data_IF_855395320237
#
_entry.id   IF_855395320237
#
_cell.length_a   1.000
_cell.length_b   1.000
_cell.length_c   1.000
_cell.angle_alpha   90.00
_cell.angle_beta   90.00
_cell.angle_gamma   90.00
#
_symmetry.space_group_name_H-M   'P 1'
#
loop_
_entity.id
_entity.type
_entity.pdbx_description
1 polymer ?
#
# COMPACT_ATOMS: atom_id res chain seq x y z
N UNK A 1 -30.99 68.00 19.02
CA UNK A 1 -30.27 67.03 19.17
C UNK A 1 -30.61 66.04 18.69
N UNK A 2 -30.58 65.98 17.83
CA UNK A 2 -30.98 64.57 16.76
C UNK A 2 -30.00 63.05 16.94
N UNK A 3 -30.03 62.22 17.76
CA UNK A 3 -29.12 61.20 17.81
C UNK A 3 -29.41 60.03 16.93
N UNK A 4 -28.79 59.49 15.77
CA UNK A 4 -28.74 59.14 14.15
C UNK A 4 -28.40 57.56 14.93
N UNK A 5 -29.43 56.73 15.29
CA UNK A 5 -28.91 55.25 15.39
C UNK A 5 -28.35 54.76 14.16
N UNK A 6 -27.38 54.69 13.95
CA UNK A 6 -27.01 53.62 12.98
C UNK A 6 -27.14 52.19 12.93
N UNK A 7 -27.80 51.33 12.74
CA UNK A 7 -28.24 49.91 12.67
C UNK A 7 -26.88 49.25 11.89
N UNK A 8 -25.60 48.66 12.34
CA UNK A 8 -24.81 47.94 11.67
C UNK A 8 -25.70 46.37 11.60
N UNK A 9 -26.04 45.88 10.43
CA UNK A 9 -26.44 44.84 9.92
C UNK A 9 -25.97 43.73 9.05
N UNK A 10 -25.12 43.43 10.23
CA UNK A 10 -24.00 42.53 10.06
C UNK A 10 -24.76 40.95 9.47
N UNK A 11 -24.61 40.86 8.15
CA UNK A 11 -24.35 39.77 7.39
C UNK A 11 -23.78 38.73 7.72
N UNK A 12 -24.40 38.18 8.25
CA UNK A 12 -23.63 36.48 8.81
C UNK A 12 -23.55 35.93 7.48
N UNK A 13 -22.98 35.96 6.37
CA UNK A 13 -22.68 35.04 5.23
C UNK A 13 -22.62 33.61 6.03
N UNK A 14 -23.43 32.76 6.35
CA UNK A 14 -23.24 31.47 6.35
C UNK A 14 -22.90 30.65 4.85
N UNK A 15 -21.39 30.69 5.03
CA UNK A 15 -21.08 29.70 3.75
C UNK A 15 -21.58 28.02 4.22
N UNK A 16 -22.70 27.90 3.31
CA UNK A 16 -22.84 26.41 2.94
C UNK A 16 -21.85 26.12 2.15
N UNK A 17 -20.79 25.12 3.21
CA UNK A 17 -19.78 24.34 2.41
C UNK A 17 -21.03 23.48 1.66
N UNK A 18 -20.76 23.61 0.61
CA UNK A 18 -21.70 22.30 -0.58
C UNK A 18 -20.29 21.31 -0.30
N UNK A 19 -20.09 20.75 0.52
CA UNK A 19 -19.17 19.39 0.61
C UNK A 19 -19.28 19.36 -1.14
N UNK A 20 -18.07 19.67 -1.54
CA UNK A 20 -17.27 19.90 -2.63
C UNK A 20 -16.78 17.90 -3.07
N UNK A 21 -17.68 16.67 -4.00
CA UNK A 21 -17.43 15.93 -3.69
C UNK A 21 -16.63 15.05 -5.06
N UNK A 22 -15.34 14.77 -4.95
CA UNK A 22 -14.93 14.62 -5.83
C UNK A 22 -15.15 13.05 -6.76
N UNK A 23 -15.75 13.64 -7.66
CA UNK A 23 -16.47 12.65 -8.81
C UNK A 23 -15.34 11.74 -9.41
N UNK A 24 -14.91 10.44 -9.53
CA UNK A 24 -13.77 10.06 -10.69
C UNK A 24 -13.95 8.61 -11.20
N UNK A 25 -13.48 8.58 -12.27
CA UNK A 25 -13.23 7.34 -12.94
C UNK A 25 -12.42 6.28 -12.42
N UNK A 26 -12.65 5.31 -12.46
CA UNK A 26 -11.65 4.42 -11.92
C UNK A 26 -10.04 4.62 -12.66
N UNK A 27 -10.12 5.01 -14.07
CA UNK A 27 -8.58 5.66 -14.29
C UNK A 27 -8.39 6.83 -13.71
N UNK A 28 -8.92 7.76 -13.61
CA UNK A 28 -8.75 9.29 -12.74
C UNK A 28 -8.10 9.13 -10.96
N UNK A 29 -8.68 7.89 -10.74
CA UNK A 29 -8.59 7.40 -9.24
C UNK A 29 -7.33 6.72 -9.30
N UNK A 30 -6.86 6.14 -9.98
CA UNK A 30 -5.13 5.13 -10.45
C UNK A 30 -4.45 6.41 -10.59
N UNK A 31 -4.59 7.65 -11.59
CA UNK A 31 -3.64 8.71 -11.56
C UNK A 31 -3.78 9.17 -10.96
N UNK A 32 -4.57 9.66 -9.90
CA UNK A 32 -4.48 10.57 -9.05
C UNK A 32 -3.85 9.61 -7.57
N UNK A 33 -4.18 8.36 -7.43
CA UNK A 33 -3.10 7.30 -6.60
C UNK A 33 -1.61 8.18 -6.76
N UNK A 34 -1.43 7.32 -8.32
CA UNK A 34 0.17 7.35 -8.16
C UNK A 34 0.86 8.53 -8.06
N UNK A 35 0.09 9.77 -8.36
CA UNK A 35 0.54 11.18 -8.08
C UNK A 35 0.72 11.51 -6.44
N UNK A 36 -0.04 11.13 -5.85
CA UNK A 36 -0.37 11.94 -4.17
C UNK A 36 -0.40 10.87 -3.42
N UNK A 37 -0.57 9.85 -3.36
CA UNK A 37 -0.10 8.50 -2.44
C UNK A 37 1.41 8.66 -1.94
N UNK A 38 0.95 8.89 -0.46
CA UNK A 38 1.83 9.89 0.36
C UNK A 38 3.15 8.62 0.77
N UNK A 39 2.11 6.98 0.92
CA UNK A 39 3.43 5.57 1.02
C UNK A 39 4.10 5.71 -0.42
N UNK A 40 3.16 5.90 -1.17
CA UNK A 40 4.39 5.85 -2.10
C UNK A 40 5.39 6.64 -2.42
N UNK A 41 5.44 7.74 -1.83
CA UNK A 41 6.10 8.66 -1.91
C UNK A 41 7.24 8.34 -0.73
N UNK A 42 6.85 8.16 0.39
CA UNK A 42 7.84 7.59 1.14
C UNK A 42 8.94 6.52 0.27
N UNK A 43 7.97 5.53 -0.06
CA UNK A 43 8.72 3.96 -0.48
C UNK A 43 9.91 4.83 -1.93
N UNK A 44 9.38 5.54 -2.55
CA UNK A 44 10.47 6.15 -3.23
C UNK A 44 11.89 7.03 -2.49
N UNK A 45 11.41 7.67 -1.08
CA UNK A 45 12.52 8.00 -0.55
C UNK A 45 13.49 6.84 -0.20
N UNK A 46 13.10 5.62 -0.54
CA UNK A 46 13.84 5.08 0.50
C UNK A 46 14.71 4.39 -1.03
N UNK A 47 14.63 4.57 -2.25
CA UNK A 47 15.29 4.08 -3.54
C UNK A 47 16.42 5.49 -3.26
N UNK A 48 16.09 6.40 -3.03
CA UNK A 48 17.34 7.41 -3.13
C UNK A 48 17.95 7.56 -1.95
N UNK A 49 17.86 6.91 -0.53
CA UNK A 49 18.38 6.15 0.63
C UNK A 49 19.40 5.39 -0.34
N UNK A 50 19.11 4.42 -0.79
CA UNK A 50 20.06 3.20 -1.51
C UNK A 50 20.79 4.04 -2.30
N UNK A 51 20.33 4.86 -3.20
CA UNK A 51 21.51 5.19 -4.26
C UNK A 51 22.48 6.06 -3.19
N UNK A 52 22.26 6.76 -2.63
CA UNK A 52 22.60 7.28 -1.62
C UNK A 52 24.03 7.36 -1.20
N UNK A 53 23.37 5.51 -0.33
CA UNK A 53 24.42 4.55 0.85
C UNK A 53 25.33 4.06 -1.15
N UNK A 54 25.11 3.98 -2.21
CA UNK A 54 25.78 3.13 -3.25
C UNK A 54 27.01 4.51 -3.66
N UNK A 55 26.42 5.86 -3.37
CA UNK A 55 27.38 6.52 -3.92
C UNK A 55 28.54 7.03 -2.72
N UNK A 56 28.52 6.74 -1.25
CA UNK A 56 28.98 6.96 -0.43
C UNK A 56 30.08 6.00 -0.37
N UNK A 57 29.55 4.77 -0.65
CA UNK A 57 30.72 3.39 -0.69
C UNK A 57 31.43 3.42 -1.94
N UNK A 58 31.29 4.18 -2.97
CA UNK A 58 32.10 4.39 -3.98
C UNK A 58 33.41 5.06 -3.28
N UNK A 59 33.25 6.05 -2.43
CA UNK A 59 34.17 6.53 -1.87
C UNK A 59 35.54 6.40 -1.33
N UNK A 60 36.68 6.37 -1.58
CA UNK A 60 37.66 6.17 -0.85
C UNK A 60 37.70 6.95 0.61
N UNK A 61 38.44 5.78 1.15
CA UNK A 61 38.89 5.94 2.73
C UNK A 61 39.54 7.42 2.95
N UNK A 62 39.37 8.47 3.73
CA UNK A 62 39.88 9.60 3.81
C UNK A 62 41.11 9.66 4.56
N UNK A 63 42.44 10.00 3.91
CA UNK A 63 43.54 10.29 4.79
C UNK A 63 43.59 10.91 6.03
N UNK A 64 44.07 10.22 7.10
CA UNK A 64 44.26 11.06 8.47
C UNK A 64 45.62 11.76 8.57
N UNK A 65 45.67 12.39 9.56
CA UNK A 65 46.70 13.33 9.87
C UNK A 65 46.62 13.72 11.22
N UNK A 66 47.70 13.14 11.57
CA UNK A 66 47.69 13.44 13.59
C UNK A 66 49.22 14.10 13.70
N UNK A 67 49.02 14.99 14.59
CA UNK A 67 50.23 15.97 15.33
C UNK A 67 50.15 15.58 16.56
N UNK A 68 51.28 15.43 16.74
CA UNK A 68 51.74 14.76 18.56
C UNK A 68 52.81 16.25 18.89
N UNK A 69 52.27 16.90 19.66
CA UNK A 69 52.91 17.75 20.57
C UNK A 69 53.78 17.38 21.94
N UNK A 70 54.53 17.67 22.41
CA UNK A 70 55.44 17.71 24.06
C UNK A 70 54.90 18.33 24.59
N UNK A 71 53.39 18.01 25.63
CA UNK A 71 52.50 18.50 26.30
C UNK A 71 53.89 19.51 27.84
N UNK A 72 54.72 18.20 28.21
CA UNK A 72 55.59 18.71 29.22
C UNK A 72 56.99 17.96 28.97
N UNK A 73 57.57 18.63 28.83
CA UNK A 73 59.48 18.28 29.16
C UNK A 73 60.03 18.27 30.96
N UNK A 74 60.50 17.38 31.47
CA UNK A 74 61.16 17.65 32.69
C UNK A 74 62.29 18.95 32.72
N UNK A 75 63.04 18.89 31.44
CA UNK A 75 63.85 20.18 31.29
C UNK A 75 63.79 21.00 30.80
N UNK A 76 62.74 21.16 29.81
CA UNK A 76 62.28 22.87 29.15
C UNK A 76 60.89 22.79 29.25
N UNK A 77 59.94 22.73 30.35
CA UNK A 77 58.82 22.70 30.55
C UNK A 77 57.48 22.27 30.06
N UNK A 78 56.68 23.10 29.95
CA UNK A 78 54.87 22.86 29.44
C UNK A 78 55.32 23.25 27.58
N UNK A 79 54.94 22.13 26.57
CA UNK A 79 54.76 22.81 25.65
C UNK A 79 55.83 23.21 24.27
N UNK A 80 56.65 22.51 24.76
CA UNK A 80 57.91 22.80 24.33
C UNK A 80 57.68 22.33 22.57
N UNK A 81 57.57 23.74 22.03
CA UNK A 81 57.40 23.83 20.25
C UNK A 81 58.60 24.15 19.61
N UNK A 82 59.75 25.06 20.40
CA UNK A 82 60.74 25.20 19.82
C UNK A 82 61.46 24.87 18.81
N UNK A 83 62.85 24.90 18.16
CA UNK A 83 63.45 24.87 17.58
C UNK A 83 64.18 23.11 17.55
N UNK A 84 64.26 22.82 19.28
CA UNK A 84 65.04 21.21 20.19
C UNK A 84 63.78 20.98 20.31
N UNK A 85 62.43 21.28 20.54
CA UNK A 85 61.06 20.49 21.19
C UNK A 85 60.68 19.64 19.94
N UNK A 86 59.98 18.15 20.83
CA UNK A 86 59.19 17.56 20.17
C UNK A 86 57.87 18.07 19.75
N UNK A 87 57.95 17.66 18.04
CA UNK A 87 56.82 18.26 17.43
C UNK A 87 56.60 16.68 16.30
N UNK A 88 55.46 15.59 16.38
CA UNK A 88 55.52 14.84 15.03
C UNK A 88 54.58 15.10 14.47
N UNK A 89 54.34 14.75 13.23
CA UNK A 89 53.17 15.26 12.17
C UNK A 89 53.29 13.61 11.41
N UNK A 90 52.49 13.40 11.16
CA UNK A 90 51.98 11.80 10.48
C UNK A 90 51.05 12.36 9.62
N UNK A 91 50.94 11.47 8.23
CA UNK A 91 49.60 11.06 7.63
C UNK A 91 49.56 9.65 6.74
N UNK A 92 48.31 9.30 7.73
CA UNK A 92 48.10 7.81 6.80
C UNK A 92 47.20 7.77 5.85
N UNK A 93 47.17 6.53 5.12
CA UNK A 93 46.44 6.11 4.34
C UNK A 93 45.90 4.72 4.41
N UNK A 94 44.49 4.28 4.47
CA UNK A 94 44.43 2.68 4.23
C UNK A 94 44.08 2.52 2.48
N UNK A 95 44.83 1.49 2.76
CA UNK A 95 44.69 1.01 1.20
C UNK A 95 43.45 -0.35 1.55
N UNK A 96 42.45 -0.25 0.77
CA UNK A 96 41.42 -1.36 1.18
C UNK A 96 41.71 -2.51 -0.47
N UNK A 97 41.94 -3.81 0.11
CA UNK A 97 42.83 -4.49 -0.69
C UNK A 97 41.38 -5.82 -1.30
N UNK A 98 42.08 -6.51 -2.07
CA UNK A 98 41.22 -8.28 -2.11
C UNK A 98 39.68 -7.53 -3.09
N UNK A 99 39.73 -6.17 -3.58
CA UNK A 99 38.62 -5.41 -3.74
C UNK A 99 37.21 -5.31 -3.39
N UNK A 100 37.53 -5.05 -1.98
CA UNK A 100 36.58 -4.76 -0.79
C UNK A 100 35.45 -3.99 -1.16
N UNK A 101 35.68 -2.19 -1.80
CA UNK A 101 35.20 -1.70 -2.02
C UNK A 101 33.77 -1.67 -3.31
N UNK A 102 35.03 -2.71 -3.99
CA UNK A 102 34.14 -2.61 -5.44
C UNK A 102 32.93 -3.96 -5.19
N UNK A 103 33.08 -5.15 -4.04
CA UNK A 103 32.51 -5.99 -4.21
C UNK A 103 31.13 -5.15 -3.19
N UNK A 104 31.65 -4.32 -2.28
CA UNK A 104 30.66 -3.52 -1.59
C UNK A 104 29.29 -3.09 -2.19
N UNK A 105 30.23 -1.86 -3.42
CA UNK A 105 29.47 -1.18 -3.91
C UNK A 105 28.15 -2.11 -5.09
N UNK A 106 29.19 -3.55 -5.57
CA UNK A 106 28.12 -4.53 -6.06
C UNK A 106 27.05 -4.93 -4.83
N UNK A 107 26.94 -5.02 -3.99
CA UNK A 107 25.70 -5.23 -2.50
C UNK A 107 25.08 -4.15 -3.24
N UNK A 108 25.48 -2.70 -3.05
CA UNK A 108 24.93 -1.95 -3.02
C UNK A 108 24.11 -1.44 -3.83
N UNK A 109 24.12 -1.59 -5.24
CA UNK A 109 23.56 -1.85 -6.40
C UNK A 109 22.18 -2.49 -6.09
N UNK A 110 22.73 -3.86 -6.02
CA UNK A 110 21.27 -4.60 -5.49
C UNK A 110 20.61 -4.37 -4.93
N UNK A 111 21.39 -3.80 -3.69
CA UNK A 111 20.00 -3.07 -2.31
C UNK A 111 19.21 -2.39 -2.98
N UNK A 112 19.54 -1.48 -3.91
CA UNK A 112 19.20 -0.43 -4.66
C UNK A 112 17.55 -1.17 -5.34
N UNK A 113 18.31 -1.92 -6.63
CA UNK A 113 16.99 -2.34 -7.19
C UNK A 113 16.34 -3.42 -6.47
N UNK A 114 16.66 -4.06 -5.46
CA UNK A 114 15.06 -4.67 -4.12
C UNK A 114 14.42 -3.47 -4.03
N UNK A 115 15.06 -2.05 -3.65
CA UNK A 115 14.43 -1.31 -3.20
C UNK A 115 13.00 -0.56 -3.98
N UNK A 116 13.98 -0.77 -5.55
CA UNK A 116 13.22 -0.54 -6.57
C UNK A 116 11.68 -1.53 -6.63
N UNK A 117 12.29 -2.61 -6.45
CA UNK A 117 10.93 -4.06 -6.38
C UNK A 117 10.16 -3.96 -5.68
N UNK A 118 10.56 -3.09 -4.62
CA UNK A 118 9.55 -2.94 -2.95
C UNK A 118 8.87 -2.16 -3.36
N UNK A 119 9.30 -0.84 -3.83
CA UNK A 119 8.54 0.16 -4.66
C UNK A 119 7.49 -0.42 -5.42
N UNK A 120 7.27 -1.12 -6.72
CA UNK A 120 6.73 -1.64 -7.98
C UNK A 120 5.38 -2.70 -7.20
N UNK A 121 6.02 -3.64 -6.17
CA UNK A 121 5.30 -4.48 -5.17
C UNK A 121 4.03 -3.65 -4.57
N UNK A 122 4.45 -2.89 -3.57
CA UNK A 122 3.58 -1.43 -2.78
C UNK A 122 2.60 -1.02 -4.19
N UNK A 123 3.22 -0.34 -5.12
CA UNK A 123 1.88 0.30 -6.01
C UNK A 123 1.22 -1.28 -6.15
N UNK A 124 1.55 -2.13 -6.55
CA UNK A 124 0.76 -3.52 -6.72
C UNK A 124 -0.69 -3.65 -5.85
N UNK A 125 -0.11 -3.66 -4.69
CA UNK A 125 -0.61 -4.20 -3.45
C UNK A 125 -1.57 -2.91 -2.81
N UNK A 126 -1.31 -1.43 -2.88
CA UNK A 126 -2.44 -0.51 -2.76
C UNK A 126 -3.15 0.00 -3.60
N UNK A 127 -2.98 -0.50 -5.09
CA UNK A 127 -3.75 -0.41 -6.83
C UNK A 127 -5.18 -1.61 -6.26
N UNK A 128 -4.52 -3.07 -6.00
CA UNK A 128 -5.44 -3.50 -5.71
C UNK A 128 -6.45 -3.15 -4.43
N UNK A 129 -5.87 -2.74 -3.63
CA UNK A 129 -6.83 -2.09 -2.41
C UNK A 129 -7.53 -1.08 -2.85
N UNK A 130 -7.09 -0.34 -3.76
CA UNK A 130 -8.21 0.98 -4.12
C UNK A 130 -8.83 0.47 -4.83
N UNK A 131 -8.99 -0.27 -6.07
CA UNK A 131 -9.45 -0.62 -6.96
C UNK A 131 -11.00 -1.52 -6.38
N UNK A 132 -10.42 -2.42 -5.49
CA UNK A 132 -11.42 -2.96 -4.44
C UNK A 132 -12.85 -2.07 -3.98
N UNK A 133 -12.00 -0.95 -3.24
CA UNK A 133 -12.93 -0.15 -2.21
C UNK A 133 -13.28 0.44 -3.33
N UNK A 134 -13.06 1.25 -4.46
CA UNK A 134 -13.47 2.10 -5.42
C UNK A 134 -15.07 1.34 -6.15
N UNK A 135 -14.70 0.17 -6.80
CA UNK A 135 -15.74 -0.32 -6.90
C UNK A 135 -17.33 -0.89 -5.96
N UNK A 136 -16.82 -1.20 -4.38
CA UNK A 136 -17.42 -1.83 -3.37
C UNK A 136 -17.80 -0.25 -3.21
N UNK A 137 -17.68 0.73 -3.06
CA UNK A 137 -18.14 2.04 -2.91
C UNK A 137 -19.17 2.28 -3.80
N UNK A 138 -19.06 2.09 -5.14
CA UNK A 138 -20.08 2.36 -5.65
C UNK A 138 -21.21 1.56 -5.58
N UNK A 139 -21.36 0.12 -5.49
CA UNK A 139 -22.43 -0.94 -5.27
C UNK A 139 -22.86 -0.91 -3.53
N UNK A 140 -22.01 0.13 -2.58
CA UNK A 140 -22.96 0.32 -1.95
C UNK A 140 -23.69 1.91 -1.27
N UNK A 141 -23.06 2.41 -2.50
CA UNK A 141 -24.00 3.73 -2.74
C UNK A 141 -25.17 3.54 -3.33
N UNK A 142 -25.30 2.46 -4.55
CA UNK A 142 -26.40 2.17 -5.43
C UNK A 142 -27.65 1.07 -4.19
N UNK A 143 -26.62 0.49 -3.48
CA UNK A 143 -27.95 0.12 -2.29
C UNK A 143 -28.27 1.11 -1.51
N UNK A 144 -27.39 2.14 -1.32
CA UNK A 144 -28.32 2.86 -0.31
C UNK A 144 -29.09 4.00 -0.95
N UNK A 145 -28.71 4.31 -2.33
CA UNK A 145 -29.98 5.18 -2.86
C UNK A 145 -31.55 4.21 -3.31
N UNK A 146 -30.86 2.48 -3.17
CA UNK A 146 -32.35 2.19 -3.17
C UNK A 146 -32.91 1.70 -2.05
N UNK A 147 -32.92 1.57 -0.73
CA UNK A 147 -33.03 2.10 0.45
C UNK A 147 -33.48 3.07 1.00
N UNK A 148 -33.47 4.20 0.20
CA UNK A 148 -33.88 5.54 0.31
C UNK A 148 -34.88 5.30 0.03
N UNK A 149 -35.28 5.43 -1.45
CA UNK A 149 -36.28 4.98 -1.88
C UNK A 149 -37.62 4.19 -1.68
N UNK A 150 -37.44 3.03 -0.75
CA UNK A 150 -38.10 2.28 -0.09
C UNK A 150 -38.33 2.75 1.15
N UNK A 151 -37.48 3.33 1.41
CA UNK A 151 -37.76 3.98 3.25
C UNK A 151 -38.94 5.06 2.94
N UNK A 152 -38.37 6.16 2.18
CA UNK A 152 -39.63 7.13 1.50
C UNK A 152 -40.89 6.67 1.16
N UNK A 153 -40.88 5.23 0.28
CA UNK A 153 -42.01 4.75 0.06
C UNK A 153 -42.78 4.48 1.09
N UNK A 154 -41.93 3.67 1.83
CA UNK A 154 -42.90 3.31 3.59
C UNK A 154 -43.08 4.15 4.32
N UNK A 155 -42.72 5.15 4.41
CA UNK A 155 -42.94 6.46 5.10
C UNK A 155 -44.39 6.96 4.68
N UNK A 156 -44.50 7.25 3.98
CA UNK A 156 -45.77 7.33 2.57
C UNK A 156 -46.65 6.77 3.99
N UNK A 157 -46.40 5.52 3.32
CA UNK A 157 -47.32 4.33 3.09
C UNK A 157 -47.93 4.30 5.22
N UNK A 158 -47.02 4.16 5.98
CA UNK A 158 -47.31 4.45 7.72
C UNK A 158 -47.95 5.03 7.60
N UNK A 159 -47.50 6.89 7.33
CA UNK A 159 -48.44 8.09 7.45
C UNK A 159 -49.85 7.44 7.31
N UNK A 160 -50.29 6.77 5.82
CA UNK A 160 -51.64 6.80 5.65
C UNK A 160 -52.10 5.51 6.37
N UNK A 161 -51.62 4.61 6.65
CA UNK A 161 -51.94 3.68 7.64
C UNK A 161 -52.46 4.45 9.19
N UNK A 162 -51.40 5.24 9.68
CA UNK A 162 -51.52 5.74 10.75
C UNK A 162 -53.11 6.51 10.81
N UNK A 163 -53.49 7.11 9.67
CA UNK A 163 -54.59 7.96 9.86
C UNK A 163 -55.82 7.21 9.68
N UNK A 164 -56.06 6.03 8.75
CA UNK A 164 -56.73 5.17 8.97
C UNK A 164 -57.33 4.22 9.92
N UNK A 165 -56.00 3.95 10.86
CA UNK A 165 -56.14 3.51 12.58
C UNK A 165 -56.60 4.62 12.95
N UNK A 166 -56.48 6.22 13.50
CA UNK A 166 -56.91 6.67 14.08
C UNK A 166 -58.74 6.80 13.89
N UNK A 167 -59.19 6.77 12.31
CA UNK A 167 -60.44 6.34 12.10
C UNK A 167 -61.41 4.78 12.23
N UNK A 168 -60.32 3.70 12.78
CA UNK A 168 -60.81 2.79 13.55
C UNK A 168 -61.16 1.89 12.09
N UNK A 169 -60.11 2.34 11.09
CA UNK A 169 -60.32 1.21 10.04
C UNK A 169 -59.44 0.13 9.60
N UNK A 170 -58.25 0.50 10.59
CA UNK A 170 -57.58 -0.50 10.29
C UNK A 170 -57.04 -1.01 11.73
N UNK A 171 -56.16 -2.30 12.44
CA UNK A 171 -55.76 -2.47 13.48
C UNK A 171 -54.47 -1.68 13.77
N UNK A 172 -54.58 -1.70 15.20
CA UNK A 172 -53.32 -1.52 15.49
C UNK A 172 -51.97 -2.45 15.13
N UNK A 173 -52.11 -3.90 14.87
CA UNK A 173 -51.34 -4.95 14.44
C UNK A 173 -50.87 -4.59 13.08
N UNK A 174 -51.23 -4.11 12.42
CA UNK A 174 -50.69 -4.03 10.73
C UNK A 174 -50.03 -2.31 11.19
N UNK A 175 -50.73 -1.66 11.40
CA UNK A 175 -49.85 -0.62 11.82
C UNK A 175 -48.47 -0.49 12.73
N UNK A 176 -48.18 -1.19 13.68
CA UNK A 176 -46.91 -1.60 14.32
C UNK A 176 -46.22 -2.79 13.32
N UNK A 177 -46.69 -2.96 12.29
CA UNK A 177 -45.82 -4.37 11.20
C UNK A 177 -45.22 -3.63 10.43
N UNK A 178 -45.89 -2.57 9.50
CA UNK A 178 -45.55 -1.32 9.03
C UNK A 178 -44.50 -0.78 9.30
N UNK A 179 -44.34 -0.32 10.92
CA UNK A 179 -43.41 0.45 11.72
C UNK A 179 -42.05 0.02 11.63
N UNK A 180 -42.32 -1.36 12.17
CA UNK A 180 -41.47 -3.00 12.57
C UNK A 180 -40.56 -2.59 10.62
N UNK A 181 -40.99 -2.90 9.95
CA UNK A 181 -40.44 -3.17 8.67
C UNK A 181 -39.60 -1.51 8.08
N UNK A 182 -40.23 -0.73 8.46
CA UNK A 182 -39.88 0.73 8.53
C UNK A 182 -38.48 0.50 9.29
N UNK A 183 -38.38 0.54 10.57
CA UNK A 183 -37.25 0.44 11.33
C UNK A 183 -35.95 -0.25 10.91
N UNK A 184 -36.58 -1.65 10.54
CA UNK A 184 -35.83 -2.55 9.73
C UNK A 184 -35.03 -1.80 8.91
N UNK A 185 -35.79 -1.24 7.53
CA UNK A 185 -35.24 -0.94 6.53
C UNK A 185 -34.04 0.36 7.21
N UNK A 186 -34.74 1.05 8.11
CA UNK A 186 -33.55 2.42 8.52
C UNK A 186 -32.82 1.72 9.02
N UNK A 187 -32.38 0.90 9.79
CA UNK A 187 -31.13 0.30 10.89
C UNK A 187 -30.40 -0.68 9.77
N UNK A 188 -30.72 -1.47 8.40
CA UNK A 188 -30.06 -1.94 7.31
C UNK A 188 -29.38 -1.00 6.76
N UNK A 189 -30.04 0.53 6.12
CA UNK A 189 -29.40 1.65 5.70
C UNK A 189 -28.41 2.22 6.39
N UNK A 190 -28.18 2.33 7.76
CA UNK A 190 -27.53 2.83 9.08
C UNK A 190 -26.07 1.95 8.87
N UNK A 191 -26.40 0.47 8.78
CA UNK A 191 -24.84 -0.53 8.65
C UNK A 191 -24.21 0.14 7.00
N UNK A 192 -24.85 -0.10 6.12
CA UNK A 192 -24.37 0.14 4.63
C UNK A 192 -23.76 1.70 4.80
N UNK A 193 -24.16 2.90 5.59
CA UNK A 193 -23.57 3.72 5.85
C UNK A 193 -22.12 3.37 6.57
N UNK A 194 -22.37 2.60 7.74
CA UNK A 194 -20.69 2.96 8.61
C UNK A 194 -20.18 2.27 7.34
N UNK A 195 -20.15 1.20 6.72
CA UNK A 195 -19.41 0.68 5.59
C UNK A 195 -18.67 1.32 4.94
N UNK A 196 -19.82 2.32 4.25
CA UNK A 196 -19.59 3.61 3.19
C UNK A 196 -18.66 4.54 4.08
N UNK A 197 -18.77 4.61 5.12
CA UNK A 197 -17.54 5.71 5.59
C UNK A 197 -16.18 5.16 5.80
N UNK A 198 -16.21 3.42 6.59
CA UNK A 198 -15.11 3.35 6.37
C UNK A 198 -14.26 3.04 4.62
N UNK A 199 -14.80 2.54 3.92
CA UNK A 199 -14.46 2.85 2.51
C UNK A 199 -14.05 4.50 2.34
N UNK A 200 -14.86 5.25 2.42
CA UNK A 200 -14.38 6.82 2.42
C UNK A 200 -13.32 7.24 3.07
N UNK A 201 -13.14 6.76 4.31
CA UNK A 201 -11.53 6.99 4.73
C UNK A 201 -10.48 6.33 4.20
N UNK A 202 -10.69 5.07 3.46
CA UNK A 202 -9.54 4.25 3.13
C UNK A 202 -9.70 4.76 1.55
N UNK A 203 -10.40 5.60 0.73
CA UNK A 203 -10.09 5.93 -0.86
C UNK A 203 -9.88 7.63 -0.23
N UNK A 204 -9.79 8.50 0.61
CA UNK A 204 -9.98 9.46 1.22
C UNK A 204 -7.64 9.62 1.40
N UNK A 205 -7.53 7.92 2.08
CA UNK A 205 -6.25 7.93 2.28
C UNK A 205 -5.29 7.67 1.49
N UNK A 206 -5.89 6.59 0.20
CA UNK A 206 -5.52 6.61 -0.67
C UNK A 206 -5.05 7.78 -1.82
N UNK A 207 -5.48 8.27 -2.12
CA UNK A 207 -6.05 9.04 -3.15
C UNK A 207 -5.33 10.00 -2.08
N UNK A 208 -5.03 10.64 -1.38
CA UNK A 208 -4.28 11.85 -0.26
C UNK A 208 -5.28 13.46 -0.56
N UNK A 209 -6.53 13.09 -0.54
CA UNK A 209 -7.55 14.24 -0.35
C UNK A 209 -8.47 14.25 1.04
N UNK A 210 -8.83 15.23 1.21
CA UNK A 210 -9.87 15.46 2.20
C UNK A 210 -11.44 15.56 1.53
N UNK A 211 -11.59 15.74 0.62
CA UNK A 211 -13.13 15.61 -0.59
C UNK A 211 -13.54 14.06 -0.15
N UNK A 212 -14.69 13.90 -0.32
CA UNK A 212 -15.59 12.50 -0.37
C UNK A 212 -15.60 12.17 -1.95
N UNK A 213 -15.28 10.89 -1.76
CA UNK A 213 -15.00 10.43 -3.28
C UNK A 213 -16.01 9.75 -3.59
N UNK A 214 -16.62 10.37 -5.16
CA UNK A 214 -17.82 9.64 -5.36
C UNK A 214 -17.44 8.99 -6.88
N UNK A 215 -17.16 7.09 -6.83
CA UNK A 215 -17.21 6.46 -7.75
C UNK A 215 -17.83 6.86 -9.19
N UNK A 216 -17.41 7.09 -10.19
CA UNK A 216 -18.70 6.92 -11.46
C UNK A 216 -17.92 5.81 -12.23
N UNK A 217 -18.66 4.56 -12.11
CA UNK A 217 -18.45 3.44 -12.98
C UNK A 217 -19.82 3.09 -13.88
N UNK A 218 -19.05 2.99 -14.93
CA UNK A 218 -20.28 2.58 -16.30
C UNK A 218 -20.12 1.70 -16.67
N UNK A 219 -21.33 0.83 -17.30
CA UNK A 219 -21.25 -0.32 -17.78
C UNK A 219 -20.23 -1.12 -18.54
N UNK A 220 -19.63 -0.42 -19.37
CA UNK A 220 -17.89 -0.65 -20.27
C UNK A 220 -16.82 -0.98 -18.81
N UNK A 221 -16.88 -0.61 -17.89
CA UNK A 221 -15.86 -0.60 -16.64
C UNK A 221 -16.50 -1.87 -15.93
N UNK A 222 -17.57 -1.83 -16.10
CA UNK A 222 -17.95 -3.63 -15.22
C UNK A 222 -17.48 -4.82 -16.30
N UNK A 223 -18.33 -4.35 -17.60
CA UNK A 223 -18.15 -5.44 -18.75
C UNK A 223 -17.12 -6.03 -19.37
N UNK A 224 -15.55 -5.32 -19.12
CA UNK A 224 -14.40 -5.77 -19.56
C UNK A 224 -14.11 -6.71 -18.32
N UNK A 225 -14.26 -7.11 -17.40
CA UNK A 225 -13.96 -8.19 -16.61
C UNK A 225 -15.24 -9.60 -16.98
N UNK A 226 -14.41 -10.15 -18.14
CA UNK A 226 -14.96 -11.44 -18.42
C UNK A 226 -13.80 -12.63 -18.84
N UNK A 227 -14.49 -13.71 -18.32
CA UNK A 227 -13.41 -14.83 -18.57
C UNK A 227 -13.42 -14.97 -20.02
N UNK A 228 -12.20 -14.91 -20.72
CA UNK A 228 -11.52 -15.11 -21.75
C UNK A 228 -10.35 -16.67 -21.64
N UNK A 229 -10.70 -17.78 -22.38
CA UNK A 229 -10.31 -18.98 -21.94
C UNK A 229 -8.53 -19.05 -21.68
N UNK A 230 -8.27 -18.11 -20.34
CA UNK A 230 -6.93 -18.26 -19.94
C UNK A 230 -6.35 -19.73 -19.45
N UNK A 231 -5.33 -19.57 -20.03
CA UNK A 231 -4.38 -21.01 -20.11
C UNK A 231 -3.63 -21.12 -18.56
N UNK A 232 -3.82 -21.80 -17.62
CA UNK A 232 -3.46 -21.68 -15.86
C UNK A 232 -1.63 -21.98 -16.12
N UNK A 233 -1.46 -22.62 -16.99
CA UNK A 233 -0.15 -22.76 -17.43
C UNK A 233 0.76 -20.90 -17.62
N UNK A 234 0.17 -20.42 -18.88
CA UNK A 234 0.28 -19.24 -18.73
C UNK A 234 0.03 -18.17 -18.08
N UNK A 235 -1.34 -18.52 -17.34
CA UNK A 235 -1.19 -17.07 -16.15
C UNK A 235 -0.19 -17.38 -15.17
N UNK A 236 0.69 -18.59 -14.74
CA UNK A 236 1.92 -18.73 -13.76
C UNK A 236 2.86 -18.41 -14.43
N UNK A 237 3.68 -19.08 -15.13
CA UNK A 237 4.55 -18.43 -16.23
C UNK A 237 4.66 -16.41 -16.07
N UNK A 238 3.49 -15.65 -16.69
CA UNK A 238 3.11 -14.37 -16.91
C UNK A 238 3.49 -14.14 -15.11
N UNK A 239 2.90 -14.65 -13.67
CA UNK A 239 3.14 -14.29 -12.35
C UNK A 239 4.59 -14.35 -12.07
N UNK A 240 5.34 -15.27 -12.57
CA UNK A 240 6.82 -15.48 -12.12
C UNK A 240 7.54 -14.42 -13.03
N UNK A 241 7.07 -14.13 -14.09
CA UNK A 241 8.05 -13.14 -15.10
C UNK A 241 7.78 -11.73 -14.48
N UNK A 242 6.38 -11.28 -14.31
CA UNK A 242 5.91 -9.68 -13.55
C UNK A 242 6.19 -9.26 -12.10
N UNK A 243 5.77 -10.57 -11.36
CA UNK A 243 6.05 -10.04 -10.16
C UNK A 243 7.04 -9.70 -9.55
N UNK A 244 7.14 -8.61 -8.73
CA UNK A 244 7.90 -7.67 -7.64
C UNK A 244 8.18 -8.56 -6.71
N UNK A 245 7.55 -8.71 -5.63
CA UNK A 245 7.73 -9.72 -4.68
C UNK A 245 8.53 -10.95 -4.75
N UNK A 246 8.53 -11.77 -6.04
CA UNK A 246 9.78 -12.38 -6.65
C UNK A 246 10.57 -12.13 -6.52
N UNK A 247 10.77 -11.12 -7.09
CA UNK A 247 12.15 -10.11 -7.80
C UNK A 247 12.48 -9.83 -6.71
N UNK A 248 12.32 -9.42 -5.38
CA UNK A 248 12.52 -8.74 -4.20
C UNK A 248 13.34 -10.28 -3.68
N UNK A 249 12.76 -11.41 -3.66
CA UNK A 249 13.52 -12.65 -3.02
C UNK A 249 14.65 -13.24 -4.51
N UNK A 250 14.60 -13.54 -5.25
CA UNK A 250 15.75 -13.21 -6.36
C UNK A 250 16.57 -12.41 -5.81
N UNK A 251 16.40 -10.85 -5.70
CA UNK A 251 17.41 -9.98 -5.64
C UNK A 251 18.13 -10.06 -3.96
N UNK A 252 17.52 -10.63 -3.08
CA UNK A 252 17.95 -11.27 -1.70
C UNK A 252 19.20 -12.11 -1.60
N UNK A 253 18.63 -13.55 -2.71
CA UNK A 253 19.41 -14.27 -3.29
C UNK A 253 20.64 -13.90 -3.99
N UNK A 254 20.41 -13.26 -5.03
CA UNK A 254 22.04 -12.58 -5.09
C UNK A 254 23.14 -11.64 -4.23
N UNK A 255 21.74 -10.88 -3.14
CA UNK A 255 22.93 -10.12 -2.15
C UNK A 255 23.25 -11.26 -1.37
N UNK A 256 22.87 -12.62 -1.05
CA UNK A 256 23.71 -13.89 -0.22
C UNK A 256 24.91 -13.90 -1.00
N UNK A 257 24.66 -14.12 -2.46
CA UNK A 257 25.74 -14.09 -2.90
C UNK A 257 26.83 -12.90 -3.20
N UNK A 258 26.63 -12.02 -3.45
CA UNK A 258 27.10 -10.80 -3.26
C UNK A 258 28.41 -11.15 -2.09
N UNK A 259 27.49 -10.82 -1.03
CA UNK A 259 27.76 -10.75 0.52
C UNK A 259 28.56 -12.27 0.63
N UNK A 260 28.62 -13.62 0.53
CA UNK A 260 29.94 -14.71 0.52
C UNK A 260 30.89 -14.12 -0.02
N UNK A 261 31.03 -13.50 -1.36
CA UNK A 261 32.03 -13.11 -1.86
C UNK A 261 33.05 -11.55 -1.27
N UNK A 262 32.34 -10.52 -0.68
CA UNK A 262 32.40 -9.93 0.09
C UNK A 262 32.90 -10.10 1.90
N UNK A 263 32.20 -11.46 2.25
CA UNK A 263 33.18 -11.73 3.25
C UNK A 263 34.07 -12.56 3.47
N UNK A 264 34.51 -13.01 2.17
CA UNK A 264 36.26 -13.87 1.96
C UNK A 264 37.04 -12.87 1.16
N UNK A 265 36.26 -11.69 0.63
CA UNK A 265 37.64 -10.64 0.15
C UNK A 265 38.08 -9.71 2.02
N UNK A 266 36.53 -9.72 2.70
CA UNK A 266 37.24 -9.52 4.26
C UNK A 266 37.98 -9.94 4.99
N UNK A 267 38.30 -11.35 4.56
CA UNK A 267 39.66 -12.05 5.26
C UNK A 267 40.72 -11.56 5.03
N UNK A 268 41.26 -10.76 3.96
CA UNK A 268 42.12 -10.28 3.72
C UNK A 268 42.47 -9.38 4.18
N UNK A 269 43.63 -8.84 4.88
CA UNK A 269 43.68 -7.54 5.46
C UNK A 269 44.13 -6.59 4.69
N UNK A 270 43.75 -5.31 5.21
CA UNK A 270 44.09 -4.20 4.58
C UNK A 270 45.38 -3.11 4.72
N UNK A 271 46.17 -2.28 3.70
CA UNK A 271 47.56 -2.34 4.19
C UNK A 271 47.11 -0.18 4.45
N UNK A 272 47.70 -0.16 5.59
CA UNK A 272 47.66 1.38 5.94
C UNK A 272 48.90 1.92 6.22
N UNK A 273 49.16 2.66 4.70
CA UNK A 273 50.43 3.18 3.90
C UNK A 273 50.73 4.71 5.01
N UNK A 274 52.02 5.05 5.57
CA UNK A 274 52.22 6.21 6.62
C UNK A 274 53.70 7.19 5.99
N UNK A 275 53.24 8.14 6.33
CA UNK A 275 54.91 9.40 6.58
C UNK A 275 54.74 9.68 7.48
N UNK A 276 55.78 9.77 8.11
CA UNK A 276 56.13 10.15 9.38
C UNK A 276 57.40 11.52 9.39
N UNK A 277 57.15 13.17 9.76
CA UNK A 277 57.92 13.87 10.20
C UNK A 277 58.60 14.06 11.69
N UNK A 278 59.04 13.87 12.32
CA UNK A 278 59.54 13.93 14.15
C UNK A 278 61.33 15.03 14.43
N UNK A 279 61.13 16.20 14.28
CA UNK A 279 61.53 16.49 14.89
C UNK A 279 62.74 16.59 15.28
N UNK A 280 62.60 15.95 16.69
CA UNK A 280 63.11 15.86 17.71
C UNK A 280 63.50 13.93 18.03
N UNK A 281 62.84 13.27 17.24
CA UNK A 281 63.32 11.64 16.78
C UNK A 281 64.24 11.15 17.99
N UNK A 282 64.56 10.31 18.49
CA UNK A 282 65.79 9.68 19.31
C UNK A 282 66.44 8.85 18.20
N UNK A 283 66.12 8.62 16.92
CA UNK A 283 67.34 8.56 15.98
C UNK A 283 68.32 9.42 15.52
N UNK A 284 67.34 10.59 15.25
CA UNK A 284 67.91 11.94 14.71
C UNK A 284 67.07 12.80 14.46
N UNK A 285 68.09 14.36 14.76
CA UNK A 285 67.24 15.29 14.19
C UNK A 285 66.20 15.95 13.08
N UNK A 286 65.02 16.03 12.68
CA UNK A 286 64.07 16.33 11.50
C UNK A 286 64.00 15.14 10.79
N UNK A 287 63.59 13.58 11.52
CA UNK A 287 63.62 12.50 11.11
C UNK A 287 62.46 12.32 9.96
N UNK A 288 62.62 11.48 9.10
CA UNK A 288 61.49 11.22 7.92
C UNK A 288 61.79 9.69 7.86
N UNK A 289 60.34 9.16 8.41
CA UNK A 289 60.04 7.80 8.09
C UNK A 289 59.06 7.84 7.07
N UNK A 290 58.71 6.18 6.68
CA UNK A 290 57.74 5.50 5.75
C UNK A 290 56.95 4.37 6.73
N UNK A 291 55.99 3.86 6.79
CA UNK A 291 55.54 2.67 7.76
C UNK A 291 54.73 2.40 6.61
N UNK A 292 54.11 0.79 6.87
CA UNK A 292 53.58 -0.58 6.31
C UNK A 292 52.80 -0.94 7.63
N UNK A 293 51.58 -0.51 7.89
CA UNK A 293 50.83 -1.53 9.29
C UNK A 293 50.20 -2.67 8.54
N UNK A 294 49.72 -3.58 8.98
CA UNK A 294 48.55 -4.83 8.25
C UNK A 294 48.77 -5.83 9.62
N UNK A 295 47.26 -5.87 9.57
CA UNK A 295 46.71 -6.74 10.68
C UNK A 295 46.91 -8.50 10.08
N UNK A 296 47.57 -9.16 10.63
CA UNK A 296 47.72 -10.09 10.66
C UNK A 296 46.52 -11.45 10.89
N UNK A 297 46.28 -11.59 9.74
CA UNK A 297 45.11 -13.04 10.27
C UNK A 297 45.21 -14.23 10.72
N UNK A 298 45.81 -14.30 12.08
CA UNK A 298 45.99 -15.67 12.49
C UNK A 298 44.78 -16.44 13.52
N UNK A 299 44.10 -15.54 13.75
CA UNK A 299 43.25 -15.94 14.64
C UNK A 299 41.86 -15.29 14.28
N UNK A 300 41.52 -14.54 13.62
CA UNK A 300 40.24 -14.46 12.92
C UNK A 300 40.24 -14.13 11.66
N UNK A 301 40.20 -14.54 10.59
CA UNK A 301 40.40 -15.08 9.29
C UNK A 301 38.48 -14.77 8.65
N UNK A 302 37.97 -14.21 9.25
CA UNK A 302 36.49 -13.98 9.38
C UNK A 302 35.70 -15.23 8.92
N UNK A 303 36.50 -16.09 9.14
CA UNK A 303 35.51 -17.74 9.17
C UNK A 303 34.27 -17.75 9.69
N UNK A 304 33.88 -17.35 10.65
CA UNK A 304 32.35 -17.26 11.17
C UNK A 304 31.41 -16.75 10.13
N UNK A 305 31.86 -15.37 9.69
CA UNK A 305 31.05 -14.70 8.64
C UNK A 305 30.84 -15.23 7.45
N UNK A 306 31.84 -15.87 6.93
CA UNK A 306 32.07 -16.88 5.98
C UNK A 306 30.90 -17.83 5.40
N UNK A 307 31.35 -18.55 6.66
CA UNK A 307 30.11 -19.51 6.78
C UNK A 307 28.78 -19.59 7.22
N UNK A 308 28.50 -18.29 7.98
CA UNK A 308 26.93 -17.76 7.82
C UNK A 308 26.61 -17.28 6.34
N UNK A 309 27.79 -16.40 5.66
CA UNK A 309 27.06 -16.17 4.12
C UNK A 309 26.50 -17.06 3.56
N UNK A 310 27.26 -18.23 3.78
CA UNK A 310 27.50 -19.53 2.62
C UNK A 310 26.24 -19.96 3.11
N UNK A 311 25.48 -20.22 4.47
CA UNK A 311 24.38 -20.88 4.77
C UNK A 311 23.13 -19.89 4.45
N UNK A 312 23.65 -18.36 4.62
CA UNK A 312 22.39 -17.63 3.47
C UNK A 312 22.22 -17.91 2.10
N UNK A 313 23.04 -18.00 1.12
CA UNK A 313 23.15 -18.35 0.02
C UNK A 313 21.52 -19.97 -0.21
N UNK A 314 21.72 -20.93 0.62
CA UNK A 314 20.79 -22.02 0.56
C UNK A 314 20.16 -21.32 1.19
N UNK A 315 19.84 -20.70 2.20
CA UNK A 315 18.48 -19.91 2.96
C UNK A 315 18.04 -19.45 1.61
N UNK A 316 18.27 -18.00 0.79
CA UNK A 316 17.34 -17.73 -0.14
C UNK A 316 17.11 -18.42 -1.06
N UNK A 317 17.93 -19.43 -1.71
CA UNK A 317 17.73 -20.32 -2.74
C UNK A 317 16.30 -21.20 -2.41
N UNK A 318 16.31 -21.61 -0.87
CA UNK A 318 15.26 -22.21 -0.62
C UNK A 318 14.02 -21.54 -0.31
N UNK A 319 13.86 -20.23 -0.25
CA UNK A 319 13.09 -19.13 0.07
C UNK A 319 12.31 -19.07 -1.55
N UNK A 320 13.13 -18.25 -2.05
CA UNK A 320 13.61 -18.74 -4.07
C UNK A 320 12.31 -19.48 -4.50
N UNK A 321 12.54 -20.59 -3.91
CA UNK A 321 11.39 -22.05 -4.42
C UNK A 321 10.56 -21.93 -3.97
N UNK A 322 10.00 -21.33 -2.67
CA UNK A 322 8.92 -21.79 -1.84
C UNK A 322 8.12 -20.57 -2.13
N UNK A 323 8.60 -19.14 -2.66
CA UNK A 323 8.00 -18.37 -3.32
C UNK A 323 7.45 -18.61 -4.68
N UNK A 324 8.39 -19.10 -5.40
CA UNK A 324 7.56 -19.55 -7.03
C UNK A 324 6.82 -20.63 -6.64
N UNK A 325 6.29 -21.32 -5.82
CA UNK A 325 5.45 -22.59 -5.05
C UNK A 325 4.38 -21.50 -4.85
N UNK A 326 4.38 -20.82 -3.77
CA UNK A 326 3.15 -20.38 -2.99
C UNK A 326 2.29 -19.23 -4.33
N UNK A 327 3.23 -18.50 -5.81
CA UNK A 327 2.87 -17.66 -6.23
C UNK A 327 2.22 -18.89 -7.35
N UNK A 328 2.64 -20.09 -7.47
CA UNK A 328 1.85 -20.89 -8.51
C UNK A 328 0.29 -21.51 -7.79
N UNK A 329 0.39 -21.55 -6.52
CA UNK A 329 -1.06 -21.64 -5.90
C UNK A 329 -1.92 -20.78 -5.74
N UNK A 330 -1.48 -19.03 -5.70
CA UNK A 330 -2.14 -18.28 -5.62
C UNK A 330 -2.93 -17.73 -6.55
N UNK A 331 -2.28 -18.43 -8.01
CA UNK A 331 -2.73 -18.15 -9.62
C UNK A 331 -3.66 -19.11 -9.64
N UNK A 332 -3.87 -20.42 -9.31
CA UNK A 332 -4.73 -21.15 -9.37
C UNK A 332 -5.61 -20.74 -8.00
N UNK A 333 -5.55 -20.83 -6.91
CA UNK A 333 -7.01 -20.28 -6.31
C UNK A 333 -7.68 -18.89 -6.65
N UNK A 334 -7.08 -18.11 -7.36
CA UNK A 334 -7.41 -16.79 -7.78
C UNK A 334 -8.22 -17.46 -8.92
N UNK A 335 -7.72 -17.93 -9.84
CA UNK A 335 -8.12 -18.45 -11.14
C UNK A 335 -9.65 -19.64 -10.49
N UNK A 336 -10.00 -20.24 -9.85
CA UNK A 336 -10.52 -20.50 -9.28
C UNK A 336 -11.84 -20.11 -8.84
N UNK A 337 -11.86 -18.87 -8.14
CA UNK A 337 -12.52 -17.74 -7.33
C UNK A 337 -13.18 -17.06 -8.51
N UNK A 338 -12.28 -17.03 -9.64
CA UNK A 338 -12.74 -16.12 -10.72
C UNK A 338 -14.33 -16.68 -11.66
N UNK A 339 -13.62 -18.30 -12.05
CA UNK A 339 -15.09 -19.48 -12.20
C UNK A 339 -16.37 -19.53 -11.57
N UNK A 340 -16.12 -19.29 -10.10
CA UNK A 340 -16.83 -19.53 -8.93
C UNK A 340 -17.89 -18.10 -9.23
N UNK A 341 -17.12 -16.69 -9.21
CA UNK A 341 -17.52 -15.75 -8.68
C UNK A 341 -18.49 -15.55 -10.59
N UNK A 342 -17.99 -15.49 -11.86
CA UNK A 342 -18.35 -15.57 -13.08
C UNK A 342 -19.92 -16.98 -12.69
N UNK A 343 -19.41 -17.97 -12.68
CA UNK A 343 -20.80 -19.33 -12.55
C UNK A 343 -21.83 -18.94 -11.99
N UNK A 344 -21.51 -18.16 -10.33
CA UNK A 344 -22.89 -17.15 -9.79
C UNK A 344 -23.54 -16.36 -10.71
N UNK A 345 -22.52 -15.13 -10.84
CA UNK A 345 -22.98 -14.17 -11.76
C UNK A 345 -23.88 -14.06 -12.64
N UNK A 346 -23.53 -15.37 -13.94
CA UNK A 346 -24.08 -15.80 -14.71
C UNK A 346 -25.45 -16.31 -14.50
N UNK A 347 -25.52 -17.30 -13.24
CA UNK A 347 -26.84 -17.67 -13.06
C UNK A 347 -28.17 -16.78 -12.84
N UNK A 348 -28.02 -16.07 -12.62
CA UNK A 348 -28.66 -14.88 -11.99
C UNK A 348 -28.99 -14.54 -13.55
N UNK A 349 -30.38 -14.59 -13.96
CA UNK A 349 -30.91 -14.25 -14.89
C UNK A 349 -30.71 -12.39 -15.25
N UNK A 350 -30.38 -12.41 -16.86
CA UNK A 350 -29.71 -11.02 -17.36
C UNK A 350 -31.31 -9.94 -17.00
N UNK A 351 -31.96 -10.33 -16.38
CA UNK A 351 -33.79 -9.47 -16.94
C UNK A 351 -34.21 -9.68 -15.28
N UNK A 352 -33.26 -10.38 -14.40
CA UNK A 352 -33.59 -10.35 -12.81
C UNK A 352 -34.00 -9.06 -12.29
N UNK A 353 -33.17 -7.91 -12.59
CA UNK A 353 -33.16 -6.89 -11.91
C UNK A 353 -34.72 -5.93 -12.68
N UNK A 354 -34.49 -6.06 -13.82
CA UNK A 354 -35.75 -5.10 -14.44
C UNK A 354 -36.85 -6.34 -14.17
N UNK A 355 -37.32 -7.37 -13.99
CA UNK A 355 -38.48 -7.72 -13.44
C UNK A 355 -38.48 -7.60 -11.69
N UNK A 356 -37.89 -7.71 -10.73
CA UNK A 356 -37.68 -7.19 -10.11
C UNK A 356 -38.54 -5.74 -9.70
N UNK A 357 -37.99 -4.82 -10.63
CA UNK A 357 -38.61 -3.51 -10.62
C UNK A 357 -39.37 -3.07 -10.56
N UNK A 358 -40.36 -3.69 -11.87
CA UNK A 358 -41.16 -3.76 -12.39
C UNK A 358 -42.25 -4.37 -11.49
N UNK A 359 -42.05 -5.65 -10.78
CA UNK A 359 -42.88 -6.07 -9.72
C UNK A 359 -42.82 -5.91 -8.60
N UNK A 360 -41.84 -4.44 -8.31
CA UNK A 360 -42.09 -4.00 -6.92
C UNK A 360 -42.79 -2.50 -7.09
N UNK A 361 -42.69 -2.17 -8.10
CA UNK A 361 -43.71 -0.66 -8.63
C UNK A 361 -45.18 -1.51 -8.56
N UNK A 362 -45.60 -2.93 -8.86
CA UNK A 362 -46.89 -3.48 -9.16
C UNK A 362 -47.18 -3.67 -7.56
N UNK A 363 -46.49 -4.34 -6.95
CA UNK A 363 -46.69 -4.67 -5.46
C UNK A 363 -47.13 -3.70 -4.63
N UNK A 364 -46.34 -2.42 -4.93
CA UNK A 364 -46.61 -1.28 -4.14
C UNK A 364 -48.21 -0.56 -4.71
N UNK A 365 -48.61 -0.67 -6.06
CA UNK A 365 -49.90 -0.42 -6.49
C UNK A 365 -51.25 -0.92 -5.76
N UNK A 366 -50.96 -2.29 -6.06
CA UNK A 366 -51.56 -3.44 -5.39
C UNK A 366 -51.61 -3.75 -4.18
N UNK A 367 -51.11 -2.89 -3.10
CA UNK A 367 -51.17 -2.97 -1.84
C UNK A 367 -52.10 -1.82 -1.54
N UNK A 368 -51.98 -0.40 -2.31
CA UNK A 368 -52.44 0.46 -1.90
C UNK A 368 -53.81 0.24 -2.31
N UNK A 369 -54.32 -0.46 -3.52
CA UNK A 369 -55.89 -0.95 -4.07
C UNK A 369 -56.17 -1.66 -3.07
N UNK A 370 -55.60 -2.54 -1.94
CA UNK A 370 -56.00 -3.49 -1.17
C UNK A 370 -56.20 -4.88 -1.95
N UNK A 371 -55.44 -4.93 -3.05
CA UNK A 371 -55.20 -6.50 -3.92
C UNK A 371 -54.24 -7.51 -3.41
N UNK A 372 -53.24 -6.82 -2.69
CA UNK A 372 -52.80 -7.95 -1.52
C UNK A 372 -52.92 -7.49 -0.11
N UNK A 373 -52.44 -8.40 0.57
CA UNK A 373 -52.52 -8.51 2.05
C UNK A 373 -51.29 -7.83 2.74
N UNK A 374 -51.60 -7.20 3.66
CA UNK A 374 -50.39 -6.87 4.50
C UNK A 374 -48.94 -7.51 4.36
N UNK A 375 -49.57 -9.39 4.97
CA UNK A 375 -48.16 -9.78 5.50
C UNK A 375 -47.20 -10.13 3.79
N UNK A 376 -48.40 -10.33 2.68
CA UNK A 376 -47.82 -10.81 1.54
C UNK A 376 -46.43 -9.29 1.07
N UNK A 377 -47.39 -7.77 1.09
CA UNK A 377 -46.36 -6.93 1.03
C UNK A 377 -45.25 -6.58 1.87
N UNK A 378 -45.47 -6.98 2.86
CA UNK A 378 -44.33 -6.95 3.85
C UNK A 378 -42.80 -8.46 3.07
N UNK A 379 -43.32 -9.41 2.94
CA UNK A 379 -42.48 -10.69 2.63
C UNK A 379 -41.99 -10.53 1.08
N UNK A 380 -42.91 -9.96 0.49
CA UNK A 380 -42.04 -8.90 -0.86
C UNK A 380 -41.32 -7.96 -1.00
N UNK A 381 -40.93 -6.89 0.29
CA UNK A 381 -40.55 -5.73 0.27
C UNK A 381 -39.19 -6.51 1.40
N UNK A 382 -39.60 -7.61 1.92
CA UNK A 382 -37.99 -7.51 2.88
C UNK A 382 -37.47 -8.95 1.57
N UNK A 383 -38.03 -9.55 0.57
CA UNK A 383 -37.40 -10.37 0.00
C UNK A 383 -36.76 -9.55 -0.96
N UNK A 384 -37.45 -8.41 -1.72
CA UNK A 384 -36.67 -7.88 -3.00
C UNK A 384 -35.40 -7.10 -2.37
N UNK A 385 -35.51 -6.71 -0.78
CA UNK A 385 -34.54 -6.18 -0.25
C UNK A 385 -33.00 -6.49 -0.39
N UNK A 386 -33.28 -7.59 0.14
CA UNK A 386 -32.00 -8.57 0.80
C UNK A 386 -31.80 -9.28 -1.12
N UNK A 387 -32.63 -9.80 -2.18
CA UNK A 387 -32.31 -10.15 -3.09
C UNK A 387 -31.28 -9.24 -4.09
N UNK A 388 -31.76 -7.83 -4.02
CA UNK A 388 -30.76 -6.44 -4.73
C UNK A 388 -29.70 -6.77 -3.93
N UNK A 389 -29.56 -6.55 -2.54
CA UNK A 389 -28.50 -6.04 -2.12
C UNK A 389 -26.99 -7.29 -2.23
N UNK A 390 -27.84 -8.53 -2.19
CA UNK A 390 -26.89 -9.77 -2.57
C UNK A 390 -26.59 -9.54 -4.21
N UNK A 391 -27.34 -8.89 -5.01
CA UNK A 391 -27.13 -8.81 -5.89
C UNK A 391 -26.33 -7.76 -6.31
N UNK A 392 -25.90 -6.53 -5.29
CA UNK A 392 -24.95 -5.55 -5.85
C UNK A 392 -23.87 -6.33 -5.30
N UNK A 393 -24.04 -7.16 -3.79
CA UNK A 393 -22.60 -7.48 -3.23
C UNK A 393 -22.00 -8.85 -4.12
N UNK A 394 -22.90 -9.56 -4.80
CA UNK A 394 -22.23 -10.17 -6.07
C UNK A 394 -21.41 -9.47 -7.19
N UNK A 395 -22.06 -8.80 -7.57
CA UNK A 395 -21.39 -7.68 -8.41
C UNK A 395 -19.56 -7.06 -8.04
N UNK A 396 -19.53 -6.73 -7.26
CA UNK A 396 -18.97 -6.39 -6.41
C UNK A 396 -17.55 -7.40 -5.78
N UNK A 397 -18.28 -8.18 -5.65
CA UNK A 397 -17.16 -9.60 -5.00
C UNK A 397 -16.80 -10.36 -6.67
N UNK A 398 -17.82 -10.29 -7.39
CA UNK A 398 -17.28 -10.60 -8.97
C UNK A 398 -15.84 -10.02 -8.78
N UNK A 399 -16.20 -8.42 -9.50
CA UNK A 399 -15.02 -7.68 -9.93
C UNK A 399 -13.55 -7.33 -8.89
N UNK A 400 -14.00 -7.52 -7.19
CA UNK A 400 -12.75 -7.69 -6.43
C UNK A 400 -12.28 -9.17 -6.62
N UNK A 401 -12.48 -10.23 -7.56
CA UNK A 401 -11.87 -11.44 -7.65
C UNK A 401 -10.84 -11.56 -9.19
N UNK A 402 -11.88 -10.72 -9.51
CA UNK A 402 -10.81 -10.17 -11.51
C UNK A 402 -10.01 -9.26 -10.78
N UNK A 403 -9.76 -8.71 -9.82
CA UNK A 403 -8.42 -7.55 -9.43
C UNK A 403 -7.72 -8.08 -8.61
N UNK A 404 -8.14 -9.56 -8.47
CA UNK A 404 -7.37 -10.21 -7.55
C UNK A 404 -6.06 -11.03 -8.40
N UNK A 405 -6.98 -11.42 -9.73
CA UNK A 405 -6.57 -11.98 -10.26
C UNK A 405 -5.65 -11.56 -11.44
N UNK A 406 -5.36 -10.12 -11.28
CA UNK A 406 -4.38 -9.04 -11.99
C UNK A 406 -3.47 -8.78 -10.90
N UNK A 407 -3.69 -8.66 -9.63
CA UNK A 407 -2.81 -8.98 -8.20
C UNK A 407 -1.98 -10.22 -8.39
N UNK A 408 -2.49 -11.15 -8.10
CA UNK A 408 -1.48 -12.14 -8.15
C UNK A 408 -0.79 -12.66 -9.21
N UNK A 409 -1.35 -12.11 -10.39
CA UNK A 409 -0.51 -12.53 -12.18
C UNK A 409 0.79 -11.28 -11.86
N UNK A 410 0.45 -10.00 -11.51
CA UNK A 410 1.21 -9.34 -11.52
C UNK A 410 1.27 -8.15 -12.66
N UNK A 411 0.11 -8.66 -13.75
CA UNK A 411 -0.68 -7.77 -14.90
C UNK A 411 -1.61 -7.31 -14.32
N UNK A 412 -2.19 -6.23 -15.62
CA UNK A 412 -3.10 -5.52 -15.83
C UNK A 412 -3.98 -7.21 -16.96
N UNK A 413 -4.48 -8.01 -16.78
CA UNK A 413 -5.66 -8.83 -17.45
C UNK A 413 -6.59 -8.39 -18.34
N UNK A 414 -7.03 -7.63 -17.56
CA UNK A 414 -8.33 -6.68 -17.95
C UNK A 414 -8.54 -4.90 -18.04
N UNK A 415 -8.53 -5.08 -19.26
CA UNK A 415 -8.14 -3.42 -19.86
C UNK A 415 -9.37 -3.07 -20.61
#
# INVERSE_FOLDING_TARGET
MRIYLIGILTCISTNLWAQDTLRLSIRQADSLFLKNNLELLAEKYQIDIAKSIEIQDKLWDNPSVSVELSAYNPSRGFFDVGKNGQKAISIQQMITRAGKRNKQVALDVESTRKSEYQFFDLVRTLKFDLRQIFFETHFLEQTISLLDNQIGTLNTTVAAFDKEYTRSNISLKEVVRLKALLFQLTNDRANILFELAENQRDLRTYLNTELPVKPIVNSTDINRYRINNYDLASLRDKAIQSRSDLKIVQSSSKQAELNYTLQKALAIPNIQLGAVYDQASNYNNNYFGVSATMDLPFFNRNQGNIKAAKSNISYFKTAEKAKENSIGNEVDAALQKVNVAENAYQSVESRFTDQFELLNKGIYDNFQKRNITLLEFIDFIETYNESIREFNRLQADRIKVYEELNFVVGEELFN
#
